data_IF_328199534673
#
_entry.id   IF_328199534673
#
_cell.length_a   1.000
_cell.length_b   1.000
_cell.length_c   1.000
_cell.angle_alpha   90.00
_cell.angle_beta   90.00
_cell.angle_gamma   90.00
#
_symmetry.space_group_name_H-M   'P 1'
#
loop_
_entity.id
_entity.type
_entity.pdbx_description
1 polymer ?
#
# COMPACT_ATOMS: atom_id res chain seq x y z
N UNK A 1 -2.04 -23.34 3.74
CA UNK A 1 -2.21 -23.11 5.30
C UNK A 1 -3.53 -22.53 5.18
N UNK A 2 -4.38 -23.57 6.49
CA UNK A 2 -5.50 -23.32 6.66
C UNK A 2 -5.93 -21.90 6.77
N UNK A 3 -6.89 -21.17 6.57
CA UNK A 3 -7.37 -20.14 6.95
C UNK A 3 -8.44 -19.98 8.02
N UNK A 4 -8.19 -19.35 9.01
CA UNK A 4 -8.92 -19.53 10.43
C UNK A 4 -10.16 -18.79 9.69
N UNK A 5 -11.65 -19.51 10.72
CA UNK A 5 -13.03 -19.14 10.15
C UNK A 5 -12.57 -17.47 10.17
N UNK A 6 -13.86 -16.58 9.55
CA UNK A 6 -13.46 -15.39 9.77
C UNK A 6 -14.17 -14.77 11.03
N UNK A 7 -13.30 -14.02 11.91
CA UNK A 7 -13.55 -13.12 12.78
C UNK A 7 -15.09 -12.25 12.41
N UNK A 8 -15.82 -12.17 13.42
CA UNK A 8 -17.04 -11.48 13.08
C UNK A 8 -17.88 -10.31 14.15
N UNK A 9 -16.58 -9.71 14.77
CA UNK A 9 -16.86 -9.07 15.57
C UNK A 9 -17.11 -7.85 15.36
N UNK A 10 -18.14 -7.10 15.88
CA UNK A 10 -17.65 -6.27 15.78
C UNK A 10 -16.64 -5.14 15.86
N UNK A 11 -15.46 -5.26 16.56
CA UNK A 11 -14.70 -4.51 16.82
C UNK A 11 -13.30 -5.08 15.35
N UNK A 12 -13.72 -5.94 15.31
CA UNK A 12 -12.74 -6.52 14.23
C UNK A 12 -13.60 -5.97 13.00
N UNK A 13 -15.19 -5.73 12.59
CA UNK A 13 -15.48 -5.46 11.53
C UNK A 13 -14.57 -3.53 11.08
N UNK A 14 -14.82 -2.92 12.32
CA UNK A 14 -14.54 -1.41 12.84
C UNK A 14 -12.85 -1.76 11.96
N UNK A 15 -12.31 -2.45 12.76
CA UNK A 15 -10.64 -2.44 12.62
C UNK A 15 -10.72 -2.84 10.54
N UNK A 16 -10.91 -3.80 10.52
CA UNK A 16 -11.45 -4.22 8.76
C UNK A 16 -11.26 -3.22 7.66
N UNK A 17 -12.18 -2.20 8.42
CA UNK A 17 -12.52 -0.93 7.56
C UNK A 17 -12.03 -0.04 7.43
N UNK A 18 -11.20 0.33 9.02
CA UNK A 18 -9.98 1.37 9.00
C UNK A 18 -8.90 0.79 8.12
N UNK A 19 -8.39 -0.55 8.43
CA UNK A 19 -7.30 -0.68 7.88
C UNK A 19 -7.10 -1.17 6.11
N UNK A 20 -8.62 -1.25 5.56
CA UNK A 20 -8.57 -1.16 3.90
C UNK A 20 -8.64 0.23 3.81
N UNK A 21 -9.52 1.19 4.68
CA UNK A 21 -9.52 2.74 4.35
C UNK A 21 -8.15 2.78 4.18
N UNK A 22 -7.06 2.77 5.27
CA UNK A 22 -5.55 2.84 5.40
C UNK A 22 -5.02 2.50 4.24
N UNK A 23 -5.00 1.42 3.59
CA UNK A 23 -4.19 1.00 2.34
C UNK A 23 -4.74 1.51 0.72
N UNK A 24 -6.32 1.75 0.84
CA UNK A 24 -6.46 2.42 -0.30
C UNK A 24 -6.06 4.08 -0.28
N UNK A 25 -6.03 4.77 0.63
CA UNK A 25 -5.19 5.76 0.63
C UNK A 25 -4.42 6.02 0.18
N UNK A 26 -3.59 4.96 0.90
CA UNK A 26 -1.73 4.61 -0.19
C UNK A 26 -1.84 5.09 -1.41
N UNK A 27 -3.01 3.68 -2.01
CA UNK A 27 -3.03 4.17 -3.54
C UNK A 27 -3.79 5.58 -4.21
N UNK A 28 -4.75 5.77 -3.64
CA UNK A 28 -5.25 6.91 -4.24
C UNK A 28 -4.71 8.38 -3.78
N UNK A 29 -4.04 8.17 -2.99
CA UNK A 29 -3.42 9.72 -2.76
C UNK A 29 -2.02 9.96 -3.39
N UNK A 30 -1.27 8.86 -2.96
CA UNK A 30 0.05 8.64 -4.24
C UNK A 30 -0.22 9.01 -6.20
N UNK A 31 -1.38 8.45 -6.51
CA UNK A 31 -2.01 9.04 -7.68
C UNK A 31 -1.89 10.11 -8.20
N UNK A 32 -2.59 10.58 -7.27
CA UNK A 32 -3.34 11.77 -6.70
C UNK A 32 -2.44 12.84 -6.66
N UNK A 33 -0.68 12.68 -6.08
CA UNK A 33 -0.18 13.75 -6.06
C UNK A 33 -0.04 14.42 -4.92
N UNK A 34 -1.18 13.69 -4.10
CA UNK A 34 -1.27 14.11 -2.21
C UNK A 34 -0.29 13.67 -1.25
N UNK A 35 0.95 13.61 -1.52
CA UNK A 35 1.63 13.01 -1.10
C UNK A 35 1.34 13.38 0.98
N UNK A 36 1.55 14.81 1.14
CA UNK A 36 1.47 14.98 2.32
C UNK A 36 0.26 14.39 3.17
N UNK A 37 -0.80 13.67 2.44
CA UNK A 37 -1.87 13.04 3.02
C UNK A 37 -1.47 11.67 2.85
N UNK A 38 -0.72 11.42 1.89
CA UNK A 38 -0.59 9.57 2.01
C UNK A 38 0.38 9.22 2.99
N UNK A 39 1.26 10.43 3.41
CA UNK A 39 1.95 10.04 4.59
C UNK A 39 1.41 9.22 5.76
N UNK A 40 0.19 10.13 6.12
CA UNK A 40 -0.21 9.75 7.44
C UNK A 40 -1.01 8.35 7.17
N UNK A 41 -0.63 7.34 6.65
CA UNK A 41 -1.00 6.45 6.31
C UNK A 41 -0.05 5.38 7.09
N UNK A 42 1.35 5.81 6.72
CA UNK A 42 2.62 4.93 7.66
C UNK A 42 3.33 4.94 8.68
N UNK A 43 3.87 4.34 8.92
CA UNK A 43 4.32 4.57 10.66
C UNK A 43 5.98 5.93 10.30
N UNK A 44 6.63 5.65 11.07
CA UNK A 44 7.86 6.21 10.84
C UNK A 44 9.10 5.70 10.08
N UNK A 45 9.13 4.40 9.95
CA UNK A 45 10.04 3.32 9.56
C UNK A 45 9.27 2.31 8.80
N UNK A 46 9.63 1.80 7.50
CA UNK A 46 8.44 0.84 7.15
C UNK A 46 9.89 -0.10 6.37
N UNK A 47 9.40 -1.47 6.48
CA UNK A 47 9.80 -2.26 5.63
C UNK A 47 9.20 -2.75 4.22
N UNK A 48 10.17 -1.89 3.00
CA UNK A 48 10.11 -2.89 1.47
C UNK A 48 10.60 -3.61 1.09
N UNK A 49 9.58 -4.39 0.58
CA UNK A 49 9.87 -5.97 -0.31
C UNK A 49 9.80 -5.61 -1.37
N UNK A 50 10.61 -5.05 -2.60
CA UNK A 50 10.65 -5.31 -3.95
C UNK A 50 11.48 -6.33 -4.93
N UNK A 51 11.28 -7.40 -3.52
CA UNK A 51 11.73 -8.38 -4.55
C UNK A 51 11.08 -9.25 -5.91
N UNK A 52 10.32 -9.01 -5.71
CA UNK A 52 9.41 -9.63 -6.64
C UNK A 52 9.39 -8.76 -7.78
N UNK A 53 9.78 -7.55 -7.63
CA UNK A 53 10.43 -6.72 -8.64
C UNK A 53 11.80 -6.40 -9.27
N UNK A 54 12.73 -7.44 -8.93
CA UNK A 54 13.83 -7.54 -9.15
C UNK A 54 15.17 -7.13 -7.81
N UNK A 55 14.65 -5.79 -7.32
CA UNK A 55 15.49 -5.46 -6.07
C UNK A 55 16.09 -6.90 -5.22
N UNK A 56 17.50 -6.43 -4.89
CA UNK A 56 18.03 -7.58 -4.20
C UNK A 56 17.74 -7.73 -2.93
N UNK A 57 17.70 -6.91 -2.53
CA UNK A 57 17.18 -7.24 -0.74
C UNK A 57 15.18 -6.53 -0.72
N UNK A 58 15.37 -6.82 0.65
CA UNK A 58 14.20 -5.94 1.71
C UNK A 58 14.76 -4.87 2.70
N UNK A 59 14.49 -3.72 2.34
CA UNK A 59 14.72 -2.33 3.20
C UNK A 59 14.03 -2.31 4.24
N UNK A 60 14.55 -1.46 5.01
CA UNK A 60 14.13 -0.58 6.09
C UNK A 60 14.84 0.36 6.10
N UNK A 61 13.41 1.48 5.67
CA UNK A 61 13.56 2.92 5.68
C UNK A 61 13.03 3.73 6.28
N UNK A 62 13.55 5.26 6.71
CA UNK A 62 12.43 6.19 7.04
C UNK A 62 11.49 6.51 6.25
N UNK A 63 10.69 6.97 6.00
CA UNK A 63 9.31 6.93 5.87
C UNK A 63 9.65 8.34 4.56
N UNK A 64 10.89 9.50 5.07
CA UNK A 64 10.90 10.69 4.24
C UNK A 64 11.66 9.89 3.29
N UNK A 65 12.92 9.07 3.63
CA UNK A 65 13.49 8.51 2.24
C UNK A 65 12.78 7.67 1.18
N UNK A 66 12.03 6.80 1.55
CA UNK A 66 11.12 6.53 0.67
C UNK A 66 9.89 7.29 -0.33
N UNK A 67 9.09 7.90 0.41
CA UNK A 67 8.88 9.11 -0.18
C UNK A 67 9.51 9.74 -1.39
N UNK A 68 11.29 9.91 -0.51
CA UNK A 68 11.61 10.71 -1.46
C UNK A 68 11.98 10.18 -2.94
N UNK A 69 11.77 8.65 -2.84
CA UNK A 69 12.40 7.28 -4.35
C UNK A 69 11.11 7.37 -4.78
N UNK A 70 10.13 7.28 -4.14
CA UNK A 70 8.72 7.32 -4.85
C UNK A 70 8.42 8.91 -6.10
N UNK A 71 8.57 9.88 -4.88
CA UNK A 71 8.60 11.22 -5.61
C UNK A 71 9.64 11.36 -7.00
N UNK A 72 10.12 11.06 -6.88
CA UNK A 72 11.87 10.76 -7.63
C UNK A 72 11.05 10.25 -9.49
N UNK A 73 10.50 9.00 -9.13
CA UNK A 73 9.85 8.49 -10.34
C UNK A 73 8.57 8.97 -10.74
N UNK A 74 7.62 9.27 -10.04
CA UNK A 74 6.59 9.66 -10.66
C UNK A 74 6.46 10.67 -11.21
N UNK A 75 7.08 11.94 -11.38
CA UNK A 75 6.90 13.15 -12.82
C UNK A 75 7.18 12.23 -14.09
N UNK A 76 7.40 10.73 -14.17
CA UNK A 76 8.18 10.25 -15.28
C UNK A 76 6.31 9.84 -15.80
N UNK A 77 5.86 9.86 -15.49
CA UNK A 77 4.41 9.37 -16.02
C UNK A 77 3.32 10.72 -16.18
N UNK A 78 2.26 10.65 -16.88
CA UNK A 78 1.66 11.60 -17.00
C UNK A 78 0.46 11.08 -16.19
N UNK A 79 0.32 9.98 -16.09
CA UNK A 79 -1.03 9.64 -14.68
C UNK A 79 -0.71 7.81 -14.04
N UNK A 80 -0.80 7.89 -13.58
CA UNK A 80 -0.98 6.48 -12.73
C UNK A 80 -1.99 5.69 -11.90
N UNK A 81 -2.73 4.85 -12.08
CA UNK A 81 -3.56 4.74 -10.92
C UNK A 81 -3.53 2.89 -10.63
N UNK A 82 -3.24 3.08 -9.11
CA UNK A 82 -3.15 1.55 -8.72
C UNK A 82 -4.62 1.51 -7.89
N UNK A 83 -5.00 0.55 -8.50
CA UNK A 83 -6.64 -0.38 -8.07
C UNK A 83 -6.33 -1.24 -7.08
N UNK A 84 -6.63 -1.08 -5.72
CA UNK A 84 -6.97 -2.20 -4.92
C UNK A 84 -8.15 -2.91 -4.43
N UNK A 85 -8.20 -4.13 -4.50
CA UNK A 85 -9.08 -4.97 -4.50
C UNK A 85 -8.96 -6.26 -3.97
N UNK A 86 -10.19 -6.91 -3.39
CA UNK A 86 -10.35 -8.03 -2.91
C UNK A 86 -9.69 -8.32 -1.90
N UNK A 87 -9.09 -7.21 -0.69
CA UNK A 87 -9.21 -7.14 0.60
C UNK A 87 -9.29 -7.99 1.68
N UNK A 88 -8.63 -8.99 1.83
CA UNK A 88 -8.54 -9.93 3.07
C UNK A 88 -7.62 -9.42 4.52
N UNK A 89 -8.43 -9.19 5.53
CA UNK A 89 -7.70 -8.38 6.92
C UNK A 89 -7.64 -10.08 7.87
N UNK A 90 -6.82 -9.77 8.32
CA UNK A 90 -6.37 -10.87 9.48
C UNK A 90 -5.95 -9.89 11.05
N UNK A 91 -6.34 -9.55 12.14
CA UNK A 91 -6.12 -8.98 13.05
C UNK A 91 -5.67 -9.69 14.25
N UNK A 92 -4.50 -8.67 14.88
CA UNK A 92 -4.25 -10.01 16.12
C UNK A 92 -3.96 -8.48 17.03
N UNK A 93 -4.75 -8.69 18.24
CA UNK A 93 -4.86 -7.51 18.78
C UNK A 93 -4.41 -6.24 17.88
N UNK A 94 -2.85 -5.06 18.36
CA UNK A 94 -2.77 -3.99 17.89
C UNK A 94 -1.82 -4.37 16.63
N UNK A 95 -1.66 -5.45 15.89
CA UNK A 95 -0.70 -5.98 14.82
C UNK A 95 -2.01 -6.19 13.63
N UNK A 96 -1.91 -6.06 12.25
CA UNK A 96 -2.91 -6.51 10.99
C UNK A 96 -1.63 -6.71 10.01
N UNK A 97 -2.36 -8.04 9.12
CA UNK A 97 -1.95 -7.88 7.87
C UNK A 97 -3.26 -7.63 6.42
N UNK A 98 -2.72 -7.20 5.82
CA UNK A 98 -3.68 -6.95 4.67
C UNK A 98 -3.46 -7.50 3.17
N UNK A 99 -3.88 -8.31 3.02
CA UNK A 99 -3.85 -8.96 1.69
C UNK A 99 -4.68 -8.24 0.82
N UNK A 100 -3.78 -7.67 -0.73
CA UNK A 100 -4.89 -7.42 -1.41
C UNK A 100 -4.24 -7.89 -2.99
N UNK A 101 -5.25 -7.42 -3.74
CA UNK A 101 -5.19 -7.76 -5.28
C UNK A 101 -4.49 -6.04 -5.69
N UNK A 102 -3.52 -6.00 -6.75
CA UNK A 102 -3.24 -4.43 -7.54
C UNK A 102 -3.52 -4.56 -8.69
N UNK A 103 -4.26 -3.57 -9.39
CA UNK A 103 -3.64 -3.44 -11.06
C UNK A 103 -3.14 -2.17 -10.55
N UNK A 104 -2.08 -1.63 -10.95
CA UNK A 104 -1.52 -0.80 -11.40
C UNK A 104 -0.91 -0.10 -12.92
N UNK A 105 -2.13 0.40 -13.15
CA UNK A 105 -1.89 1.71 -14.55
C UNK A 105 -1.13 2.70 -14.85
N UNK A 106 -0.41 2.80 -15.94
CA UNK A 106 0.96 3.58 -15.72
C UNK A 106 0.11 4.15 -17.54
N UNK A 107 0.51 5.71 -17.31
CA UNK A 107 0.12 6.22 -18.95
C UNK A 107 1.27 7.58 -18.96
N UNK A 108 2.04 7.27 -20.56
CA UNK A 108 2.81 8.37 -20.95
C UNK A 108 2.02 8.72 -22.62
N UNK A 109 1.95 10.05 -22.60
CA UNK A 109 1.60 10.62 -24.12
C UNK A 109 2.85 10.51 -24.97
N UNK A 110 2.11 9.76 -26.09
CA UNK A 110 3.70 9.65 -27.18
C UNK A 110 4.54 8.56 -27.08
N UNK A 111 4.76 7.68 -25.81
CA UNK A 111 5.38 6.75 -25.27
C UNK A 111 6.01 5.58 -26.70
N UNK A 112 7.26 5.42 -27.20
CA UNK A 112 7.29 4.89 -27.87
C UNK A 112 7.15 3.45 -27.40
N UNK A 113 5.96 2.42 -28.32
CA UNK A 113 6.31 1.15 -28.17
C UNK A 113 4.47 1.31 -27.67
N UNK A 114 3.93 2.02 -27.15
CA UNK A 114 2.60 2.25 -26.80
C UNK A 114 2.77 3.16 -25.71
N UNK A 115 1.60 4.09 -25.11
CA UNK A 115 1.39 4.70 -24.26
C UNK A 115 1.36 4.50 -23.04
N UNK A 116 0.48 2.70 -22.77
CA UNK A 116 0.21 2.05 -21.72
C UNK A 116 0.45 0.95 -21.01
N UNK A 117 1.07 1.11 -19.46
CA UNK A 117 1.69 0.11 -18.97
C UNK A 117 1.01 -0.39 -18.12
N UNK A 118 0.90 -1.60 -17.64
CA UNK A 118 -0.34 -2.25 -16.96
C UNK A 118 0.41 -3.38 -16.33
N UNK A 119 0.59 -3.42 -15.01
CA UNK A 119 0.57 -4.71 -14.00
C UNK A 119 0.20 -4.69 -13.24
N UNK A 120 -0.40 -6.54 -12.73
CA UNK A 120 -1.17 -6.80 -12.16
C UNK A 120 0.02 -7.82 -11.01
N UNK A 121 -1.13 -7.78 -9.66
CA UNK A 121 -0.22 -8.29 -8.35
C UNK A 121 -0.93 -8.45 -7.27
N UNK A 122 -0.17 -8.87 -6.36
CA UNK A 122 -0.75 -8.34 -5.38
C UNK A 122 0.08 -7.90 -3.78
N UNK A 123 -0.51 -7.39 -2.98
CA UNK A 123 0.54 -7.06 -2.05
C UNK A 123 -0.18 -7.35 -0.61
N UNK A 124 1.08 -7.59 0.20
CA UNK A 124 0.84 -8.12 1.54
C UNK A 124 1.34 -6.89 2.64
N UNK A 125 0.53 -6.09 3.30
CA UNK A 125 0.64 -4.92 3.78
C UNK A 125 0.58 -5.46 5.53
N UNK A 126 1.62 -5.05 6.23
CA UNK A 126 1.51 -5.08 7.28
C UNK A 126 1.24 -3.67 8.32
N UNK A 127 0.63 -3.91 9.47
CA UNK A 127 -0.12 -2.74 9.70
C UNK A 127 0.11 -2.48 11.37
N UNK A 128 0.33 -1.55 12.02
CA UNK A 128 0.73 -1.74 13.45
C UNK A 128 -0.61 -0.43 13.98
N UNK A 129 -1.45 -0.60 14.87
CA UNK A 129 -1.84 0.43 15.87
C UNK A 129 -1.66 1.23 16.29
N UNK A 130 -1.31 2.42 16.23
CA UNK A 130 -0.90 3.88 17.05
C UNK A 130 -1.52 3.83 17.99
N UNK A 131 -0.63 4.59 18.82
CA UNK A 131 -1.33 5.19 20.52
C UNK A 131 -2.23 6.32 20.37
N UNK A 132 -2.86 6.37 19.08
CA UNK A 132 -4.02 7.08 18.51
C UNK A 132 -5.40 6.92 17.78
N UNK A 133 -5.04 5.50 18.25
CA UNK A 133 -5.90 4.29 17.91
C UNK A 133 -5.96 4.45 16.03
N UNK A 134 -5.02 4.85 15.26
CA UNK A 134 -5.25 4.60 13.61
C UNK A 134 -4.25 3.72 13.11
N UNK A 135 -4.60 2.79 12.62
CA UNK A 135 -3.74 1.47 11.80
C UNK A 135 -2.75 2.68 11.02
N UNK A 136 -1.60 1.67 11.17
CA UNK A 136 -0.38 2.82 10.06
C UNK A 136 0.75 1.31 9.45
N UNK A 137 0.91 1.58 8.57
CA UNK A 137 1.17 0.51 7.50
C UNK A 137 2.95 0.82 8.06
N UNK A 138 3.54 -0.61 8.52
CA UNK A 138 4.68 -0.70 8.95
C UNK A 138 5.38 -1.60 7.84
N UNK A 139 4.97 -2.53 6.98
CA UNK A 139 5.45 -3.39 5.96
C UNK A 139 4.42 -3.98 4.62
#
# INVERSE_FOLDING_TARGET
GTMAAPTTSPEYAADRSSIVETVNRVALNWDDGAFDVARLSFADEVTIDYRSLGAPEVTVDPLDKLEGNWRAVLPGFDTTQHLLGSHCVDVVGDEATCRSHVTAFHYIKGAEGGETWTITGSYTHKLRRGADGRWLITA
#
